data_IF_475207435289
#
_entry.id   IF_475207435289
#
_cell.length_a   1.000
_cell.length_b   1.000
_cell.length_c   1.000
_cell.angle_alpha   90.00
_cell.angle_beta   90.00
_cell.angle_gamma   90.00
#
_symmetry.space_group_name_H-M   'P 1'
#
loop_
_entity.id
_entity.type
_entity.pdbx_description
1 polymer ?
#
# COMPACT_ATOMS: atom_id res chain seq x y z
N UNK A 1 -6.48 12.04 8.41
CA UNK A 1 -6.12 12.57 6.76
C UNK A 1 -6.88 11.54 5.87
N UNK A 2 -7.62 11.72 4.56
CA UNK A 2 -8.35 10.32 4.15
C UNK A 2 -7.43 10.77 2.33
N UNK A 3 -7.23 9.75 1.86
CA UNK A 3 -6.85 9.53 0.24
C UNK A 3 -6.95 8.51 -0.23
N UNK A 4 -8.04 8.44 -1.13
CA UNK A 4 -8.74 6.94 -2.01
C UNK A 4 -8.15 7.54 -3.31
N UNK A 5 -7.68 6.15 -3.82
CA UNK A 5 -7.12 6.37 -5.25
C UNK A 5 -6.17 7.21 -5.67
N UNK A 6 -5.71 7.82 -4.88
CA UNK A 6 -4.75 9.45 -5.22
C UNK A 6 -2.83 8.63 -5.03
N UNK A 7 -2.77 7.78 -4.18
CA UNK A 7 -1.29 7.77 -3.93
C UNK A 7 -0.91 7.53 -5.02
N UNK A 8 -1.40 6.20 -5.91
CA UNK A 8 -1.05 5.75 -6.80
C UNK A 8 -0.51 6.51 -8.17
N UNK A 9 -1.17 7.63 -7.75
CA UNK A 9 -0.90 8.40 -9.10
C UNK A 9 0.01 10.02 -8.76
N UNK A 10 0.93 9.43 -7.32
CA UNK A 10 2.08 10.80 -6.97
C UNK A 10 3.17 10.75 -7.75
N UNK A 11 3.75 11.26 -8.60
CA UNK A 11 5.20 10.97 -8.50
C UNK A 11 6.11 11.32 -7.50
N UNK A 12 6.11 12.12 -6.68
CA UNK A 12 7.15 11.97 -5.51
C UNK A 12 6.06 11.63 -4.14
N UNK A 13 6.29 10.28 -4.18
CA UNK A 13 5.47 9.53 -3.31
C UNK A 13 5.96 9.95 -1.69
N UNK A 14 7.42 10.44 -1.60
CA UNK A 14 8.13 10.41 -0.39
C UNK A 14 7.58 12.08 0.14
N UNK A 15 7.80 12.69 -0.63
CA UNK A 15 7.16 14.67 -0.14
C UNK A 15 5.97 14.20 -0.07
N UNK A 16 5.06 13.47 -0.75
CA UNK A 16 3.62 13.23 -0.35
C UNK A 16 3.52 12.80 0.84
N UNK A 17 4.13 11.49 1.36
CA UNK A 17 4.14 11.01 2.75
C UNK A 17 4.44 11.98 3.89
N UNK A 18 5.70 12.36 3.47
CA UNK A 18 6.28 13.41 4.77
C UNK A 18 5.14 14.31 4.88
N UNK A 19 4.34 15.31 3.86
CA UNK A 19 3.74 15.98 3.98
C UNK A 19 2.37 15.67 4.76
N UNK A 20 1.92 14.00 5.08
CA UNK A 20 1.11 13.49 5.05
C UNK A 20 1.40 13.53 7.01
N UNK A 21 2.67 12.98 7.13
CA UNK A 21 2.89 13.16 8.93
C UNK A 21 3.00 14.14 9.39
N UNK A 22 3.13 15.69 8.71
CA UNK A 22 3.23 16.85 9.28
C UNK A 22 1.93 17.18 9.55
N UNK A 23 0.73 17.17 8.57
CA UNK A 23 -0.50 17.28 8.61
C UNK A 23 -1.09 16.64 9.80
N UNK A 24 -0.52 15.41 10.32
CA UNK A 24 -1.07 14.71 11.04
C UNK A 24 -1.03 14.95 11.97
N UNK A 25 -2.57 15.08 13.12
CA UNK A 25 -2.00 15.00 14.80
C UNK A 25 -1.42 14.28 15.41
N UNK A 26 -1.28 14.14 16.52
CA UNK A 26 -0.46 13.24 17.28
C UNK A 26 -0.92 11.85 17.23
N UNK A 27 -2.27 12.22 17.87
CA UNK A 27 -3.08 10.55 17.98
C UNK A 27 -3.85 10.37 16.46
N UNK A 28 -4.07 11.04 15.46
CA UNK A 28 -4.54 11.41 14.21
C UNK A 28 -3.96 10.19 13.22
N UNK A 29 -5.44 9.80 12.61
CA UNK A 29 -5.32 8.46 11.27
C UNK A 29 -5.26 9.06 10.26
N UNK A 30 -4.62 8.14 9.31
CA UNK A 30 -4.74 8.89 7.93
C UNK A 30 -4.99 7.00 7.41
N UNK A 31 -6.04 7.10 6.21
CA UNK A 31 -6.68 6.19 5.40
C UNK A 31 -6.14 6.63 4.16
N UNK A 32 -5.89 5.15 3.44
CA UNK A 32 -5.28 5.33 2.39
C UNK A 32 -5.66 4.27 1.14
N UNK A 33 -6.42 4.47 0.06
CA UNK A 33 -6.96 3.40 -0.43
C UNK A 33 -6.18 3.03 -2.06
N UNK A 34 -5.99 2.04 -2.40
CA UNK A 34 -5.13 1.99 -3.75
C UNK A 34 -5.28 0.28 -4.29
N UNK A 35 -5.04 0.46 -5.69
CA UNK A 35 -5.37 -0.88 -6.22
C UNK A 35 -4.12 -1.93 -5.57
N UNK A 36 -4.37 -3.47 -5.16
CA UNK A 36 -3.36 -3.90 -4.40
C UNK A 36 -2.61 -5.25 -6.42
N UNK A 37 -1.62 -4.70 -5.73
CA UNK A 37 -0.59 -5.35 -7.31
C UNK A 37 -0.14 -6.80 -6.50
N UNK A 38 -0.75 -7.99 -5.69
CA UNK A 38 -1.07 -9.13 -6.01
C UNK A 38 -2.43 -9.45 -6.66
N UNK A 39 -3.83 -8.53 -6.44
CA UNK A 39 -4.72 -8.66 -7.10
C UNK A 39 -4.28 -8.05 -8.72
N UNK A 40 -3.64 -7.67 -9.06
CA UNK A 40 -3.23 -7.39 -10.10
C UNK A 40 -2.90 -8.22 -11.12
N UNK A 41 -1.48 -8.70 -10.53
CA UNK A 41 -0.72 -10.04 -10.84
C UNK A 41 -1.87 -11.27 -11.36
N UNK A 42 -2.41 -11.60 -10.12
CA UNK A 42 -3.40 -12.85 -10.19
C UNK A 42 -4.44 -12.85 -11.16
N UNK A 43 -5.32 -11.54 -11.49
CA UNK A 43 -6.43 -11.53 -12.44
C UNK A 43 -5.65 -11.40 -13.45
N UNK A 44 -4.39 -10.99 -14.27
CA UNK A 44 -3.89 -10.16 -14.80
C UNK A 44 -5.04 -9.30 -15.42
N UNK A 45 -5.07 -8.31 -14.71
CA UNK A 45 -5.24 -6.72 -14.70
C UNK A 45 -4.33 -5.76 -15.47
N UNK A 46 -3.71 -6.16 -16.53
CA UNK A 46 -2.25 -5.57 -17.24
C UNK A 46 -3.24 -3.94 -17.90
N UNK A 47 -4.70 -4.00 -18.14
CA UNK A 47 -5.31 -2.60 -18.65
C UNK A 47 -5.30 -1.91 -17.74
N UNK A 48 -4.77 -1.81 -16.37
CA UNK A 48 -4.70 -1.39 -15.25
C UNK A 48 -3.16 -0.36 -15.24
N UNK A 49 -2.11 -0.88 -15.87
CA UNK A 49 -1.12 -0.31 -16.27
C UNK A 49 -1.42 1.24 -17.56
N UNK A 50 -1.36 1.62 -16.93
CA UNK A 50 -0.82 3.16 -17.73
C UNK A 50 -0.53 4.23 -17.22
N UNK A 51 -0.55 5.48 -17.83
CA UNK A 51 0.53 6.39 -17.51
C UNK A 51 0.21 7.40 -16.67
N UNK A 52 -1.07 7.60 -16.06
CA UNK A 52 -1.56 7.78 -14.78
C UNK A 52 -1.09 7.00 -13.56
N UNK A 53 -1.03 6.01 -13.81
CA UNK A 53 -0.74 4.83 -12.60
C UNK A 53 1.05 5.04 -12.37
N UNK A 54 1.65 5.83 -11.91
CA UNK A 54 3.06 5.62 -11.66
C UNK A 54 3.33 4.40 -10.59
N UNK A 55 2.42 4.22 -9.46
CA UNK A 55 3.01 3.29 -8.64
C UNK A 55 2.21 2.13 -8.29
N UNK A 56 2.41 0.51 -8.32
CA UNK A 56 1.66 -0.49 -8.24
C UNK A 56 2.19 -0.91 -6.66
N UNK A 57 0.62 -1.00 -5.39
CA UNK A 57 1.25 -0.65 -4.15
C UNK A 57 1.30 -2.56 -3.36
N UNK A 58 1.99 -2.91 -3.05
CA UNK A 58 1.77 -3.89 -2.12
C UNK A 58 1.70 -3.49 -0.52
N UNK A 59 1.02 -4.49 0.37
CA UNK A 59 1.44 -3.88 1.67
C UNK A 59 2.86 -3.58 2.61
N UNK A 60 3.41 -4.49 1.80
CA UNK A 60 5.42 -4.91 2.26
C UNK A 60 6.33 -3.18 1.67
N UNK A 61 6.06 -2.73 0.76
CA UNK A 61 6.19 -1.32 0.10
C UNK A 61 5.55 -0.36 0.88
N UNK A 62 4.63 -0.36 1.62
CA UNK A 62 3.54 0.68 2.23
C UNK A 62 4.26 0.68 3.71
N UNK A 63 4.41 -0.35 4.08
CA UNK A 63 5.04 -0.64 5.69
C UNK A 63 6.73 0.35 5.43
N UNK A 64 7.34 -0.29 4.93
CA UNK A 64 8.72 0.25 4.39
C UNK A 64 8.21 2.17 4.21
N UNK A 65 7.76 2.37 3.30
CA UNK A 65 7.49 3.36 2.94
C UNK A 65 7.17 4.39 4.28
N UNK A 66 6.11 3.68 5.05
CA UNK A 66 5.28 4.21 6.34
C UNK A 66 6.17 4.68 7.07
N UNK A 67 7.52 3.34 7.63
CA UNK A 67 8.48 3.56 8.73
C UNK A 67 9.64 4.87 8.19
N UNK A 68 9.64 4.73 6.97
CA UNK A 68 10.75 6.08 6.58
C UNK A 68 10.44 7.14 7.04
N UNK A 69 8.86 7.36 7.25
CA UNK A 69 8.26 9.12 7.22
C UNK A 69 7.71 8.64 9.07
N UNK A 70 8.38 8.40 10.01
CA UNK A 70 7.94 8.16 10.77
C UNK A 70 6.32 7.30 11.18
N UNK A 71 5.67 7.39 10.50
CA UNK A 71 4.57 6.36 10.62
C UNK A 71 4.32 5.01 10.91
N UNK A 72 3.49 4.14 11.10
CA UNK A 72 3.01 3.32 11.05
C UNK A 72 1.75 2.39 10.86
N UNK A 73 1.59 1.02 10.21
CA UNK A 73 -0.06 0.54 10.07
C UNK A 73 -0.75 0.27 10.85
N UNK A 74 -1.72 0.76 11.26
CA UNK A 74 -2.36 0.05 12.22
C UNK A 74 -3.65 -1.42 11.96
N UNK A 75 -4.12 -0.87 10.63
CA UNK A 75 -4.79 -1.83 10.27
C UNK A 75 -4.74 -1.83 8.73
N UNK A 76 -5.28 -2.84 7.67
CA UNK A 76 -5.73 -2.88 7.11
C UNK A 76 -7.08 -3.62 6.29
N UNK A 77 -7.43 -3.40 5.33
CA UNK A 77 -8.52 -3.95 4.67
C UNK A 77 -8.68 -4.25 3.44
N UNK A 78 -8.84 -5.19 2.79
CA UNK A 78 -9.06 -6.10 1.47
C UNK A 78 -10.22 -5.72 0.93
N UNK A 79 -10.65 -4.44 0.02
CA UNK A 79 -11.64 -4.26 -0.65
C UNK A 79 -12.15 -4.56 -2.24
N UNK A 80 -13.45 -5.33 -2.19
CA UNK A 80 -13.47 -5.53 -4.11
C UNK A 80 -13.65 -4.57 -4.97
N UNK A 81 -12.75 -3.55 -4.74
CA UNK A 81 -12.91 -2.10 -5.71
C UNK A 81 -11.93 -2.41 -6.84
N UNK A 82 -12.20 -1.94 -7.68
CA UNK A 82 -11.08 -1.70 -8.88
C UNK A 82 -10.38 -3.00 -8.48
N UNK A 83 -11.31 -4.10 -8.61
CA UNK A 83 -10.82 -5.16 -8.68
C UNK A 83 -10.03 -6.04 -8.07
N UNK A 84 -9.92 -5.14 -6.50
CA UNK A 84 -9.00 -5.80 -5.38
C UNK A 84 -8.36 -4.62 -4.97
N UNK A 85 -8.24 -4.17 -4.07
CA UNK A 85 -7.81 -2.70 -3.42
C UNK A 85 -7.07 -3.04 -2.05
N UNK A 86 -6.36 -1.94 -1.82
CA UNK A 86 -5.98 -2.39 -0.24
C UNK A 86 -6.82 -0.85 0.53
N UNK A 87 -7.15 -1.12 1.53
CA UNK A 87 -6.79 0.05 2.01
C UNK A 87 -6.28 0.25 3.41
N UNK A 88 -5.85 1.04 3.70
CA UNK A 88 -4.42 0.77 4.85
C UNK A 88 -4.93 2.19 5.59
N UNK A 89 -4.15 2.12 6.94
CA UNK A 89 -4.36 2.71 8.09
C UNK A 89 -3.37 2.85 8.95
N UNK A 90 -3.17 4.19 8.70
CA UNK A 90 -1.73 4.37 9.74
C UNK A 90 -1.81 5.83 10.32
N UNK A 91 -1.01 5.78 11.17
CA UNK A 91 -0.77 6.98 12.78
C UNK A 91 0.83 6.87 13.06
N UNK A 92 1.10 8.31 13.21
CA UNK A 92 2.81 8.29 13.91
C UNK A 92 2.56 7.18 15.17
N UNK A 93 4.04 6.80 14.43
CA UNK A 93 4.75 5.45 15.44
C UNK A 93 4.64 5.73 17.04
N UNK A 94 4.79 7.09 17.31
CA UNK A 94 4.22 7.41 18.92
C UNK A 94 2.99 7.08 19.18
N UNK A 95 2.16 7.01 18.24
CA UNK A 95 0.87 6.80 18.88
C UNK A 95 0.27 6.19 19.47
N UNK A 96 -0.76 5.91 20.63
CA UNK A 96 -1.12 4.88 21.33
C UNK A 96 -2.51 3.76 20.84
N UNK A 97 -2.52 4.12 19.13
CA UNK A 97 -3.35 3.24 18.55
C UNK A 97 -2.45 1.77 18.10
N UNK A 98 -3.21 0.79 18.64
CA UNK A 98 -3.20 -0.41 18.70
C UNK A 98 -2.56 -0.84 16.99
N UNK A 99 -1.76 -1.63 16.96
CA UNK A 99 -1.47 -2.47 15.62
C UNK A 99 -2.77 -3.85 15.51
N UNK A 100 -3.21 -4.40 14.22
CA UNK A 100 -4.31 -5.15 13.98
C UNK A 100 -3.56 -6.15 13.55
N UNK A 101 -3.64 -7.67 13.80
CA UNK A 101 -3.14 -9.06 13.14
C UNK A 101 -3.32 -8.87 11.53
N UNK A 102 -4.73 -8.12 11.24
CA UNK A 102 -4.53 -8.22 9.69
C UNK A 102 -3.23 -7.47 9.06
N UNK A 103 -2.71 -6.65 9.40
CA UNK A 103 -1.33 -6.42 9.28
C UNK A 103 -0.40 -7.86 8.78
N UNK A 104 -0.15 -8.49 10.26
CA UNK A 104 1.08 -9.20 10.25
C UNK A 104 0.45 -10.28 9.24
N UNK A 105 -0.93 -10.81 8.80
CA UNK A 105 -1.55 -11.76 8.50
C UNK A 105 -1.06 -11.35 6.97
N UNK A 106 -1.62 -10.10 6.32
CA UNK A 106 -1.16 -9.87 4.81
C UNK A 106 0.68 -9.79 4.59
N UNK A 107 1.34 -9.02 5.26
CA UNK A 107 2.55 -8.95 5.21
C UNK A 107 3.19 -10.89 4.83
N UNK A 108 2.93 -11.60 5.82
CA UNK A 108 3.08 -13.14 5.74
C UNK A 108 3.06 -13.59 4.42
N UNK A 109 1.28 -13.40 3.90
CA UNK A 109 1.08 -14.07 2.69
C UNK A 109 1.66 -13.32 1.86
N UNK A 110 2.03 -11.58 1.47
CA UNK A 110 3.07 -11.12 0.99
C UNK A 110 4.04 -11.68 0.26
N UNK A 111 4.60 -11.85 1.60
CA UNK A 111 6.50 -12.28 1.42
C UNK A 111 5.99 -13.56 0.56
N UNK A 112 5.39 -14.84 1.16
CA UNK A 112 5.04 -16.12 0.93
C UNK A 112 4.98 -16.13 -0.72
N UNK A 113 4.43 -14.95 -1.43
CA UNK A 113 4.14 -14.40 -2.73
C UNK A 113 5.25 -14.11 -3.40
N UNK A 114 6.37 -13.59 -2.60
CA UNK A 114 7.36 -13.69 -3.34
C UNK A 114 7.25 -12.19 -4.04
N UNK A 115 6.55 -10.88 -3.09
CA UNK A 115 6.14 -9.86 -3.70
C UNK A 115 7.47 -9.12 -3.27
N UNK A 116 8.37 -9.68 -2.69
CA UNK A 116 9.31 -8.52 -2.68
C UNK A 116 10.70 -9.13 -3.62
N UNK A 117 10.13 -9.60 -4.20
CA UNK A 117 11.43 -10.39 -4.97
C UNK A 117 11.08 -10.12 -6.74
N UNK A 118 12.11 -9.93 -7.15
CA UNK A 118 11.96 -9.51 -8.42
C UNK A 118 11.52 -10.71 -9.98
N UNK A 119 12.33 -11.77 -9.07
CA UNK A 119 11.55 -12.69 -10.09
C UNK A 119 10.20 -13.52 -10.08
N UNK A 120 9.46 -12.71 -9.01
CA UNK A 120 8.00 -12.91 -9.31
C UNK A 120 7.46 -12.15 -10.20
N UNK A 121 7.71 -10.70 -10.18
CA UNK A 121 7.85 -10.17 -11.58
C UNK A 121 7.91 -10.12 -12.78
N UNK A 122 8.99 -10.55 -12.83
CA UNK A 122 9.40 -11.13 -14.33
C UNK A 122 8.59 -12.34 -14.64
N UNK A 123 8.07 -13.40 -13.80
CA UNK A 123 7.23 -14.35 -14.12
C UNK A 123 5.52 -13.91 -14.77
N UNK A 124 5.53 -12.61 -14.36
CA UNK A 124 4.35 -12.30 -15.36
C UNK A 124 4.14 -11.86 -16.18
N UNK A 125 5.30 -11.07 -16.61
CA UNK A 125 5.84 -10.51 -18.28
C UNK A 125 5.59 -11.66 -19.38
N UNK A 126 5.45 -13.07 -18.48
CA UNK A 126 5.33 -14.26 -19.77
C UNK A 126 3.86 -14.83 -19.99
N UNK A 127 3.21 -14.20 -18.68
CA UNK A 127 1.86 -14.58 -18.49
C UNK A 127 0.73 -13.64 -19.44
N UNK A 128 1.05 -12.35 -19.77
CA UNK A 128 -0.06 -11.23 -20.79
C UNK A 128 0.64 -11.36 -21.78
#
# INVERSE_FOLDING_TARGET
IIGNNVLAQVPDLNDFVAGVAILLKPEGMVTLEFPHIERLMAENQFDTIYHEHFSYFSLLTVDLMAARHGLRLIDVEELPTHGGSLRVYLCHEGSAWQRKDSIAQLLERETRHGLGEMSTYASFGYKA
#
